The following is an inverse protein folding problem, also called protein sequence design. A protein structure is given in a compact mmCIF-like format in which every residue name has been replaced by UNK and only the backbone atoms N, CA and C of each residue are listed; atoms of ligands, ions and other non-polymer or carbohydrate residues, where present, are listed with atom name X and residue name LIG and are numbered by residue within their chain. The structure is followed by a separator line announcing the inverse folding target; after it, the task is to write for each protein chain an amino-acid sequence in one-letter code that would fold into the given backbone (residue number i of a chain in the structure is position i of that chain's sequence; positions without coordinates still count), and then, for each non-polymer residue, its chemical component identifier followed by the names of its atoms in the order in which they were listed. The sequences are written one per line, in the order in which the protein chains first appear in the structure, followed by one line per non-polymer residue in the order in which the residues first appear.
data_IF_544507443154
#
_entry.id   IF_544507443154
#
_cell.length_a   1.000
_cell.length_b   1.000
_cell.length_c   1.000
_cell.angle_alpha   90.00
_cell.angle_beta   90.00
_cell.angle_gamma   90.00
#
_symmetry.space_group_name_H-M   'P 1'
#
loop_
_entity.id
_entity.type
_entity.pdbx_description
1 polymer ?
#
# COMPACT_ATOMS: atom_id res chain seq x y z
N UNK A 1 -17.74 -14.57 -4.22
CA UNK A 1 -16.61 -15.20 -5.15
C UNK A 1 -16.44 -14.38 -5.95
N UNK A 2 -15.45 -13.53 -5.58
CA UNK A 2 -15.02 -12.33 -5.95
C UNK A 2 -13.72 -12.80 -6.19
N UNK A 3 -13.05 -13.28 -7.10
CA UNK A 3 -11.49 -13.78 -7.55
C UNK A 3 -10.93 -12.06 -7.73
N UNK A 4 -10.06 -11.90 -7.60
CA UNK A 4 -9.52 -10.68 -8.17
C UNK A 4 -8.54 -11.47 -9.52
N UNK A 5 -9.06 -11.09 -10.56
CA UNK A 5 -8.90 -11.49 -11.97
C UNK A 5 -7.38 -10.36 -12.15
N UNK A 6 -6.54 -9.95 -11.26
CA UNK A 6 -5.47 -8.88 -11.82
C UNK A 6 -4.42 -9.20 -11.09
N UNK A 7 -4.09 -10.03 -10.60
CA UNK A 7 -2.51 -10.21 -10.47
C UNK A 7 -1.07 -9.98 -10.93
N UNK A 8 -1.84 -9.35 -12.75
CA UNK A 8 -0.89 -9.00 -13.88
C UNK A 8 -0.04 -8.01 -13.04
N UNK A 9 -0.31 -6.92 -11.98
CA UNK A 9 0.69 -5.74 -11.24
C UNK A 9 1.50 -5.95 -10.69
N UNK A 10 1.20 -7.59 -9.52
CA UNK A 10 2.47 -7.88 -8.75
C UNK A 10 4.09 -8.06 -9.12
N UNK A 11 5.21 -7.64 -8.91
CA UNK A 11 6.43 -7.29 -9.10
C UNK A 11 7.07 -8.48 -8.69
N UNK A 12 7.46 -9.33 -9.95
CA UNK A 12 7.80 -11.11 -9.90
C UNK A 12 8.99 -10.99 -8.69
N UNK A 13 8.74 -12.34 -7.77
CA UNK A 13 9.82 -12.68 -6.82
C UNK A 13 11.00 -13.09 -7.95
N UNK A 14 11.95 -12.92 -8.01
CA UNK A 14 12.84 -13.55 -8.21
C UNK A 14 14.19 -12.69 -7.78
N UNK A 15 15.66 -14.47 -6.97
CA UNK A 15 16.71 -13.92 -6.86
C UNK A 15 17.39 -14.31 -7.97
N UNK A 16 18.22 -12.88 -8.49
CA UNK A 16 19.17 -12.92 -9.20
C UNK A 16 19.89 -11.40 -8.95
N UNK A 17 21.35 -11.63 -9.41
CA UNK A 17 22.41 -10.57 -9.77
C UNK A 17 21.74 -9.70 -10.55
N UNK A 18 22.11 -8.34 -10.15
CA UNK A 18 22.04 -6.74 -10.99
C UNK A 18 21.85 -6.31 -12.28
N UNK A 19 22.10 -7.49 -13.62
CA UNK A 19 21.36 -7.47 -14.60
C UNK A 19 19.94 -7.54 -14.40
N UNK A 20 18.89 -7.96 -13.76
CA UNK A 20 17.69 -8.78 -13.84
C UNK A 20 16.59 -7.69 -13.89
N UNK A 21 16.74 -7.17 -12.79
CA UNK A 21 15.92 -5.96 -12.70
C UNK A 21 16.02 -4.56 -13.65
N UNK A 22 17.08 -4.48 -14.21
CA UNK A 22 16.36 -3.87 -15.68
C UNK A 22 15.39 -4.37 -16.97
N UNK A 23 15.49 -5.60 -16.58
CA UNK A 23 14.16 -6.40 -17.08
C UNK A 23 12.78 -6.41 -16.63
N UNK A 24 12.54 -6.16 -15.23
CA UNK A 24 11.72 -6.19 -14.95
C UNK A 24 10.15 -5.28 -14.98
N UNK A 25 10.82 -4.57 -16.04
CA UNK A 25 10.30 -3.01 -16.42
C UNK A 25 9.34 -3.34 -17.65
N UNK A 26 9.97 -4.64 -18.13
CA UNK A 26 9.59 -5.20 -19.30
C UNK A 26 9.65 -6.91 -18.96
N UNK A 27 9.53 -7.43 -18.35
CA UNK A 27 9.27 -8.61 -18.02
C UNK A 27 8.25 -9.22 -18.90
N UNK A 28 8.76 -10.35 -19.42
CA UNK A 28 7.47 -11.53 -19.90
C UNK A 28 7.28 -12.29 -19.16
N UNK A 29 6.14 -13.03 -19.04
CA UNK A 29 5.44 -14.09 -18.34
C UNK A 29 6.40 -15.22 -17.99
N UNK A 30 7.47 -15.27 -18.69
CA UNK A 30 8.50 -16.47 -18.42
C UNK A 30 9.55 -15.84 -17.69
N UNK A 31 9.67 -14.40 -17.32
CA UNK A 31 10.80 -14.28 -16.68
C UNK A 31 10.23 -14.19 -14.77
N UNK A 32 9.04 -14.31 -14.62
CA UNK A 32 8.47 -14.73 -13.59
C UNK A 32 7.01 -15.64 -12.70
N UNK A 33 7.27 -16.27 -11.86
CA UNK A 33 6.19 -17.36 -11.23
C UNK A 33 5.22 -16.66 -10.66
N UNK A 34 3.75 -17.37 -11.20
CA UNK A 34 2.71 -16.46 -10.26
C UNK A 34 2.15 -17.28 -9.06
N UNK A 35 1.70 -17.09 -8.56
CA UNK A 35 0.93 -17.77 -7.37
C UNK A 35 -0.53 -17.15 -7.07
N UNK A 36 -1.29 -17.71 -6.64
CA UNK A 36 -2.12 -17.16 -6.07
C UNK A 36 -2.30 -17.28 -4.74
N UNK A 37 -2.72 -16.02 -3.73
CA UNK A 37 -2.07 -15.89 -2.52
C UNK A 37 -3.36 -15.10 -2.29
N UNK A 38 -3.91 -15.20 -1.01
CA UNK A 38 -5.30 -14.15 0.03
C UNK A 38 -4.81 -13.75 0.70
N UNK A 39 -4.10 -12.92 0.77
CA UNK A 39 -3.26 -12.05 1.86
C UNK A 39 -4.57 -11.70 3.43
N UNK A 40 -6.03 -12.38 3.32
CA UNK A 40 -6.68 -12.31 4.30
C UNK A 40 -6.88 -13.48 4.85
N UNK A 41 -6.50 -14.94 4.25
CA UNK A 41 -6.28 -15.98 4.55
C UNK A 41 -4.92 -16.43 5.30
N UNK A 42 -4.91 -16.50 6.20
CA UNK A 42 -3.67 -17.21 7.05
C UNK A 42 -2.94 -18.67 5.99
N UNK A 43 -4.29 -19.42 5.76
CA UNK A 43 -4.04 -20.78 5.27
C UNK A 43 -3.15 -20.49 3.96
N UNK A 44 -4.08 -19.45 3.03
CA UNK A 44 -3.12 -19.37 1.95
C UNK A 44 -1.79 -18.70 1.65
N UNK A 45 -1.97 -17.68 2.49
CA UNK A 45 0.02 -16.99 2.61
C UNK A 45 0.47 -18.50 2.97
N UNK A 46 0.28 -19.16 4.35
CA UNK A 46 1.40 -20.04 4.65
C UNK A 46 2.04 -21.12 3.35
N UNK A 47 0.58 -21.20 2.31
CA UNK A 47 1.16 -22.13 1.59
C UNK A 47 1.70 -21.91 -0.14
N UNK A 48 1.66 -20.42 0.20
CA UNK A 48 2.15 -19.27 -0.69
C UNK A 48 3.55 -19.62 -0.39
N UNK A 49 4.06 -19.01 0.73
CA UNK A 49 5.08 -18.63 1.00
C UNK A 49 6.22 -20.23 0.96
N UNK A 50 5.59 -20.99 1.57
CA UNK A 50 6.18 -22.95 1.36
C UNK A 50 6.61 -23.09 0.46
N UNK A 51 5.58 -22.92 -0.69
CA UNK A 51 6.26 -22.88 -2.33
C UNK A 51 7.06 -21.91 -2.50
N UNK A 52 7.29 -21.15 -2.18
CA UNK A 52 8.30 -20.40 -2.85
C UNK A 52 9.73 -20.95 -2.21
N UNK A 53 9.98 -20.78 -0.87
CA UNK A 53 10.80 -21.22 0.00
C UNK A 53 10.95 -22.73 -0.87
N UNK A 54 10.45 -23.46 -1.08
CA UNK A 54 10.49 -24.97 -1.48
C UNK A 54 11.77 -25.33 -3.11
N UNK A 55 10.53 -24.07 -3.92
CA UNK A 55 11.19 -23.47 -5.11
C UNK A 55 12.81 -22.89 -5.66
N UNK A 56 12.75 -21.64 -4.79
CA UNK A 56 14.09 -20.89 -4.41
C UNK A 56 14.70 -20.60 -2.92
N UNK A 57 14.22 -21.75 -2.35
CA UNK A 57 14.94 -21.92 -0.93
C UNK A 57 15.47 -20.66 0.20
N UNK A 58 14.44 -19.62 -0.72
CA UNK A 58 15.37 -18.30 0.38
C UNK A 58 14.06 -17.45 -0.41
N UNK A 59 13.77 -16.19 0.70
CA UNK A 59 13.06 -14.44 -0.11
C UNK A 59 14.53 -13.81 0.66
N UNK A 60 14.42 -12.94 -0.27
CA UNK A 60 15.43 -11.58 -0.35
C UNK A 60 14.32 -10.08 0.32
N UNK A 61 13.31 -10.16 -0.45
CA UNK A 61 12.42 -8.68 -0.47
C UNK A 61 11.14 -9.44 -0.30
N UNK A 62 10.49 -8.88 0.23
CA UNK A 62 8.71 -8.46 0.45
C UNK A 62 8.48 -7.47 -0.02
N UNK A 63 7.41 -7.35 -1.14
CA UNK A 63 6.73 -5.94 -1.24
C UNK A 63 5.10 -6.23 -1.14
N UNK A 64 4.97 -5.71 0.43
CA UNK A 64 3.55 -5.75 0.57
C UNK A 64 2.44 -4.49 -0.18
N UNK A 65 2.01 -5.13 -1.56
CA UNK A 65 1.37 -4.14 -2.30
C UNK A 65 -0.30 -3.94 -2.07
N UNK A 66 -0.45 -5.53 -1.62
CA UNK A 66 -2.15 -5.62 -1.75
C UNK A 66 -2.60 -4.64 -0.83
N UNK A 67 -4.05 -4.09 -1.44
CA UNK A 67 -4.63 -3.08 -0.69
C UNK A 67 -5.84 -3.02 -1.63
N UNK A 68 -7.06 -2.39 -0.52
CA UNK A 68 -8.08 -1.62 -1.27
C UNK A 68 -8.62 -0.66 -0.62
N UNK A 69 -9.07 0.15 -1.23
CA UNK A 69 -9.76 1.51 -1.20
C UNK A 69 -11.13 1.75 -0.18
N UNK A 70 -11.38 2.32 0.19
CA UNK A 70 -12.74 2.91 1.02
C UNK A 70 -12.76 4.26 1.14
N UNK A 71 -14.06 4.67 0.51
CA UNK A 71 -14.52 6.28 1.11
C UNK A 71 -16.03 6.14 1.37
N UNK A 72 -16.33 6.85 1.92
CA UNK A 72 -17.65 7.39 2.34
C UNK A 72 -17.66 7.87 3.57
N UNK A 73 -18.54 8.72 3.87
CA UNK A 73 -19.14 9.43 5.50
C UNK A 73 -18.74 8.31 6.46
N UNK A 74 -17.92 8.65 7.33
CA UNK A 74 -17.78 7.64 8.71
C UNK A 74 -18.71 7.17 9.33
N UNK A 75 -19.28 7.71 9.83
CA UNK A 75 -21.01 7.67 10.15
C UNK A 75 -21.86 6.80 9.20
N UNK A 76 -21.69 6.71 8.09
CA UNK A 76 -22.78 5.89 7.04
C UNK A 76 -21.89 4.44 6.21
N UNK A 77 -20.67 4.48 6.93
CA UNK A 77 -19.85 3.36 6.24
C UNK A 77 -19.96 1.94 7.32
N UNK A 78 -20.67 0.97 6.67
CA UNK A 78 -20.71 -0.21 7.40
C UNK A 78 -19.03 -0.90 8.10
N UNK A 79 -19.54 -1.11 9.22
CA UNK A 79 -18.45 -1.71 9.85
C UNK A 79 -17.40 -2.76 9.37
N UNK A 80 -18.41 -3.78 8.50
CA UNK A 80 -17.84 -4.87 7.34
C UNK A 80 -16.88 -4.29 6.85
N UNK A 81 -17.21 -3.23 6.18
CA UNK A 81 -16.34 -2.99 5.20
C UNK A 81 -15.52 -2.08 5.37
N UNK A 82 -15.35 -1.29 6.58
CA UNK A 82 -13.63 -0.95 7.26
C UNK A 82 -13.21 -2.22 7.64
N UNK A 83 -13.68 -3.22 8.28
CA UNK A 83 -13.13 -4.74 8.75
C UNK A 83 -11.84 -5.08 7.64
N UNK A 84 -13.13 -5.28 6.35
CA UNK A 84 -12.34 -5.98 4.85
C UNK A 84 -11.30 -4.94 4.96
N UNK A 85 -11.25 -3.70 4.71
CA UNK A 85 -10.49 -2.63 4.15
C UNK A 85 -9.09 -2.73 5.01
N UNK A 86 -9.39 -3.19 6.63
CA UNK A 86 -8.54 -3.30 7.61
C UNK A 86 -7.58 -5.03 7.18
N UNK A 87 -8.43 -5.89 7.26
CA UNK A 87 -7.65 -7.37 6.79
C UNK A 87 -7.44 -7.44 5.60
N UNK A 88 -7.72 -6.44 4.37
CA UNK A 88 -6.76 -6.42 3.37
C UNK A 88 -5.23 -5.37 4.20
N UNK A 89 -5.59 -4.04 4.27
CA UNK A 89 -4.35 -3.13 4.16
C UNK A 89 -3.34 -3.52 5.37
N UNK A 90 -3.94 -4.06 6.58
CA UNK A 90 -3.15 -4.53 7.74
C UNK A 90 -2.71 -5.49 8.01
N UNK A 91 -3.84 -6.31 8.40
CA UNK A 91 -4.04 -7.51 8.96
C UNK A 91 -3.21 -8.51 8.15
N UNK A 92 -3.58 -8.35 6.68
CA UNK A 92 -2.98 -8.84 5.43
C UNK A 92 -1.39 -8.68 5.21
N UNK A 93 -1.07 -7.89 5.53
CA UNK A 93 0.43 -7.52 5.08
C UNK A 93 1.05 -8.25 6.45
N UNK A 94 0.56 -8.01 7.73
CA UNK A 94 0.84 -8.65 8.82
C UNK A 94 0.96 -10.47 8.90
N UNK A 95 -0.06 -10.50 8.45
CA UNK A 95 0.32 -12.36 8.47
C UNK A 95 1.42 -12.59 6.89
N UNK A 96 2.00 -11.41 5.87
CA UNK A 96 2.73 -12.31 4.95
C UNK A 96 4.18 -11.88 6.15
N UNK A 97 4.06 -11.16 5.95
CA UNK A 97 5.72 -10.92 7.30
C UNK A 97 5.71 -11.67 8.48
N UNK A 98 4.59 -11.91 8.69
CA UNK A 98 5.08 -12.88 9.82
C UNK A 98 5.49 -14.41 9.14
N UNK A 99 4.65 -14.58 8.11
CA UNK A 99 5.00 -16.23 7.32
C UNK A 99 6.12 -15.73 6.82
N UNK A 100 6.90 -14.64 6.27
CA UNK A 100 8.30 -14.32 5.70
C UNK A 100 9.60 -14.09 6.67
N UNK A 101 9.39 -12.83 7.22
CA UNK A 101 10.12 -13.39 8.84
C UNK A 101 10.99 -14.44 9.07
N UNK A 102 10.76 -15.52 9.35
CA UNK A 102 11.52 -16.84 9.98
C UNK A 102 12.52 -16.42 9.17
N UNK A 103 12.04 -17.11 7.69
CA UNK A 103 13.27 -17.37 6.94
C UNK A 103 14.26 -16.17 6.74
N UNK A 104 14.00 -14.60 6.80
CA UNK A 104 14.92 -13.99 6.55
C UNK A 104 15.57 -13.43 7.61
N UNK A 105 14.85 -13.77 8.92
CA UNK A 105 16.05 -14.05 9.94
C UNK A 105 17.05 -15.21 10.24
N UNK A 106 16.76 -16.28 9.80
CA UNK A 106 17.35 -17.34 9.21
C UNK A 106 18.81 -17.01 8.58
N UNK A 107 18.56 -16.40 7.43
CA UNK A 107 19.36 -15.78 6.17
C UNK A 107 20.16 -14.58 6.72
N UNK A 108 19.84 -13.96 8.15
CA UNK A 108 20.49 -12.94 8.66
C UNK A 108 20.35 -11.49 7.72
N UNK A 109 19.63 -11.72 6.70
CA UNK A 109 18.98 -10.40 5.84
C UNK A 109 18.16 -10.31 5.24
N UNK A 110 17.03 -9.11 4.46
CA UNK A 110 16.00 -9.75 4.39
C UNK A 110 15.73 -7.95 4.19
N UNK A 111 15.32 -7.54 3.52
CA UNK A 111 14.27 -6.24 3.03
C UNK A 111 12.19 -6.33 2.60
N UNK A 112 12.20 -5.59 3.33
CA UNK A 112 10.46 -5.19 3.27
C UNK A 112 10.35 -3.99 2.87
N UNK A 113 9.66 -4.06 1.55
CA UNK A 113 8.43 -2.39 1.42
C UNK A 113 7.15 -2.90 1.85
N UNK A 114 6.81 -2.00 2.67
CA UNK A 114 5.15 -2.17 2.75
C UNK A 114 4.60 -0.69 1.61
N UNK A 115 3.50 -0.54 1.11
CA UNK A 115 3.08 0.16 0.10
C UNK A 115 1.74 1.01 1.27
N UNK A 116 2.38 2.26 1.46
CA UNK A 116 1.16 2.78 2.51
C UNK A 116 0.70 3.38 1.38
N UNK A 117 0.45 4.85 1.72
CA UNK A 117 -0.09 6.15 0.83
C UNK A 117 0.33 7.01 1.34
N UNK A 118 0.20 8.04 0.95
CA UNK A 118 0.03 10.06 1.45
C UNK A 118 -1.24 10.23 2.18
N UNK A 119 -2.12 9.35 2.43
CA UNK A 119 -3.06 9.33 3.07
C UNK A 119 -3.22 8.97 4.56
N UNK A 120 -1.53 8.00 4.71
CA UNK A 120 -1.40 7.79 6.09
C UNK A 120 -0.86 8.79 7.04
N UNK A 121 -0.22 10.13 6.29
CA UNK A 121 0.52 10.74 7.26
C UNK A 121 -1.10 11.62 6.99
N UNK A 122 -2.42 12.16 7.04
CA UNK A 122 -3.63 12.59 7.57
C UNK A 122 -4.77 12.11 7.58
N UNK A 123 -5.66 12.79 7.95
CA UNK A 123 -7.42 12.07 7.78
C UNK A 123 -7.74 12.72 6.48
N UNK A 124 -8.15 12.01 5.86
CA UNK A 124 -8.55 12.60 4.27
C UNK A 124 -10.36 12.82 5.10
N UNK A 125 -10.67 13.66 4.26
CA UNK A 125 -12.15 13.75 4.73
C UNK A 125 -13.07 12.50 3.02
N UNK A 126 -13.95 11.90 3.79
CA UNK A 126 -14.25 10.34 3.34
C UNK A 126 -13.97 9.74 2.78
N UNK A 127 -12.10 9.41 3.42
CA UNK A 127 -11.25 8.46 3.19
C UNK A 127 -11.06 8.04 4.76
N UNK A 128 -11.15 8.49 5.52
CA UNK A 128 -10.90 8.12 7.16
C UNK A 128 -10.70 6.80 7.15
N UNK A 129 -11.46 5.90 7.04
CA UNK A 129 -11.02 4.42 7.16
C UNK A 129 -9.87 4.19 6.37
N UNK A 130 -9.48 4.45 5.32
CA UNK A 130 -8.81 4.23 4.39
C UNK A 130 -7.05 4.82 4.49
N UNK A 131 -7.51 6.14 5.38
CA UNK A 131 -6.05 7.08 5.85
C UNK A 131 -5.76 5.95 7.54
N UNK A 132 -6.79 5.70 7.73
CA UNK A 132 -6.67 5.06 9.52
C UNK A 132 -5.90 3.82 9.09
N UNK A 133 -6.37 2.94 8.48
CA UNK A 133 -5.79 1.57 7.30
C UNK A 133 -3.99 1.96 7.17
N UNK A 134 -4.20 2.93 6.20
CA UNK A 134 -2.36 2.99 5.57
C UNK A 134 -1.77 3.27 6.44
N UNK A 135 -2.19 4.69 7.37
CA UNK A 135 -1.35 5.01 8.82
C UNK A 135 -1.32 3.85 9.89
N UNK A 136 -2.17 2.74 10.04
CA UNK A 136 -1.49 1.69 10.97
C UNK A 136 -0.91 1.23 10.42
N UNK A 137 -0.45 0.23 9.05
CA UNK A 137 0.62 -0.13 8.34
C UNK A 137 1.66 0.49 8.61
N UNK A 138 2.02 2.06 8.42
CA UNK A 138 3.17 2.66 8.30
C UNK A 138 3.89 2.55 10.17
N UNK A 139 3.13 2.80 10.87
CA UNK A 139 3.75 2.78 12.71
C UNK A 139 3.91 1.34 12.98
N UNK A 140 3.14 0.55 12.31
CA UNK A 140 3.62 -1.15 12.75
C UNK A 140 5.10 -1.30 11.60
N UNK A 141 5.17 -0.78 10.30
CA UNK A 141 6.77 -1.04 10.06
C UNK A 141 7.57 -0.03 10.37
N UNK A 142 7.55 0.97 11.28
CA UNK A 142 8.87 1.46 11.99
C UNK A 142 8.59 0.74 13.19
N UNK A 143 7.88 -0.26 13.76
CA UNK A 143 7.86 -0.81 14.47
C UNK A 143 9.06 -2.00 14.68
N UNK A 144 8.46 -2.37 13.45
CA UNK A 144 9.18 -3.66 12.78
C UNK A 144 10.43 -3.41 12.67
N UNK A 145 10.77 -2.24 11.85
CA UNK A 145 11.95 -1.98 11.27
C UNK A 145 13.36 -2.08 12.75
N UNK A 146 12.67 -1.72 13.99
CA UNK A 146 13.57 -1.49 14.84
C UNK A 146 13.40 -2.92 15.71
N UNK A 147 12.77 -3.93 15.96
CA UNK A 147 12.66 -4.77 16.35
C UNK A 147 13.63 -5.99 15.20
N UNK A 148 13.92 -5.69 13.93
CA UNK A 148 14.24 -6.68 13.54
C UNK A 148 16.04 -6.33 13.08
N UNK A 149 16.06 -4.79 13.32
CA UNK A 149 17.40 -4.38 12.84
C UNK A 149 18.98 -5.62 13.40
N UNK A 150 18.70 -6.33 14.20
CA UNK A 150 19.33 -7.20 14.44
C UNK A 150 19.39 -8.38 14.20
N UNK A 151 18.99 -8.52 13.58
CA UNK A 151 18.78 -9.92 12.16
C UNK A 151 19.24 -9.22 10.88
N UNK A 152 19.71 -7.93 10.58
CA UNK A 152 19.79 -7.51 9.39
C UNK A 152 18.90 -7.40 8.30
N UNK A 153 17.16 -7.37 8.64
CA UNK A 153 16.28 -6.80 8.07
C UNK A 153 15.78 -6.09 7.86
N UNK A 154 15.85 -5.24 6.95
CA UNK A 154 15.38 -3.84 6.80
C UNK A 154 14.01 -3.26 6.14
N UNK A 155 12.86 -2.70 7.25
CA UNK A 155 12.05 -2.33 6.55
C UNK A 155 11.53 -1.03 6.29
N UNK A 156 11.08 -0.56 5.30
CA UNK A 156 10.61 0.76 4.74
C UNK A 156 9.21 0.86 4.47
N UNK A 157 8.52 1.86 4.55
CA UNK A 157 6.92 2.15 3.36
C UNK A 157 7.65 3.30 2.39
N UNK A 158 6.99 2.78 1.63
CA UNK A 158 6.88 3.37 -0.04
C UNK A 158 5.05 4.25 0.41
N UNK A 159 5.08 5.79 0.29
CA UNK A 159 3.61 6.08 0.48
C UNK A 159 3.78 6.86 -0.96
N UNK A 160 3.05 6.56 -1.97
CA UNK A 160 2.18 6.97 -3.39
C UNK A 160 0.85 7.86 -3.29
N UNK A 161 1.33 9.03 -3.87
CA UNK A 161 -0.32 9.78 -3.95
C UNK A 161 -1.14 9.00 -4.85
N UNK A 162 -2.13 9.55 -5.76
CA UNK A 162 -2.63 8.55 -6.55
C UNK A 162 -1.81 8.24 -7.94
N UNK A 163 -1.95 7.00 -7.58
CA UNK A 163 -1.45 6.13 -9.22
C UNK A 163 -2.78 5.76 -10.16
N UNK A 164 -2.25 5.95 -11.17
CA UNK A 164 -3.45 5.31 -12.19
C UNK A 164 -3.22 4.23 -12.35
N UNK A 165 -4.47 3.48 -11.90
CA UNK A 165 -4.56 2.00 -11.83
C UNK A 165 -5.91 2.16 -11.57
N UNK A 166 -6.66 0.56 -11.50
CA UNK A 166 -8.39 -0.09 -11.23
C UNK A 166 -8.49 0.05 -9.64
N UNK A 167 -7.66 0.67 -8.76
CA UNK A 167 -7.96 1.26 -7.52
C UNK A 167 -9.10 1.52 -6.95
N UNK A 168 -9.58 2.84 -8.58
CA UNK A 168 -10.88 3.47 -7.94
C UNK A 168 -12.19 2.60 -8.08
N UNK A 169 -11.65 2.02 -9.42
CA UNK A 169 -13.16 1.30 -9.85
C UNK A 169 -13.45 -0.50 -8.58
N UNK A 170 -12.09 -0.49 -7.86
CA UNK A 170 -11.88 -1.70 -6.87
C UNK A 170 -12.18 -1.31 -5.56
N UNK A 171 -12.70 0.40 -5.69
CA UNK A 171 -12.93 1.08 -4.41
C UNK A 171 -14.36 0.54 -3.70
N UNK A 172 -14.65 0.12 -1.82
CA UNK A 172 -15.90 0.44 -1.81
C UNK A 172 -16.17 1.77 -1.11
N UNK A 173 -17.09 1.63 -2.33
CA UNK A 173 -18.01 3.23 -2.04
C UNK A 173 -19.03 2.85 -1.03
N UNK A 174 -19.29 3.83 -0.14
CA UNK A 174 -20.56 3.99 0.67
C UNK A 174 -21.46 4.24 -0.05
N UNK A 175 -22.76 3.69 0.01
CA UNK A 175 -24.09 3.94 -0.87
C UNK A 175 -23.96 5.16 -0.25
N UNK A 176 -24.78 6.34 -1.49
CA UNK A 176 -25.41 7.56 -1.14
C UNK A 176 -26.56 7.40 -0.60
N UNK A 177 -27.12 7.16 0.58
CA UNK A 177 -28.45 7.33 0.60
C UNK A 177 -29.20 8.42 0.84
N UNK A 178 -30.71 7.74 0.56
CA UNK A 178 -31.50 9.08 0.02
C UNK A 178 -32.02 9.71 1.57
N UNK A 179 -31.76 10.85 1.40
CA UNK A 179 -31.48 11.90 2.66
C UNK A 179 -30.55 12.22 3.81
N UNK A 180 -29.42 11.52 3.09
CA UNK A 180 -28.17 11.72 3.92
C UNK A 180 -27.82 13.22 4.24
N UNK A 181 -27.56 13.65 5.39
CA UNK A 181 -26.87 14.69 6.00
C UNK A 181 -25.16 14.97 5.09
N UNK A 182 -24.53 14.02 4.64
CA UNK A 182 -23.39 14.21 3.77
C UNK A 182 -23.40 14.34 2.31
N UNK A 183 -24.31 15.15 2.08
CA UNK A 183 -24.29 15.89 0.59
C UNK A 183 -23.09 15.88 -0.41
N UNK A 184 -22.14 16.62 0.48
CA UNK A 184 -20.65 17.01 0.24
C UNK A 184 -20.22 15.85 -0.47
N UNK A 185 -20.38 14.76 -0.05
CA UNK A 185 -19.40 13.41 -0.36
C UNK A 185 -19.78 12.82 -1.76
N UNK A 186 -21.32 12.96 -2.50
CA UNK A 186 -21.65 12.97 -3.78
C UNK A 186 -20.81 13.72 -4.44
N UNK A 187 -20.47 15.13 -3.97
CA UNK A 187 -20.12 16.17 -5.12
C UNK A 187 -18.61 15.87 -5.35
N UNK A 188 -17.69 15.05 -3.74
CA UNK A 188 -16.63 15.42 -4.15
C UNK A 188 -15.97 13.78 -4.27
N UNK A 189 -16.94 13.20 -4.39
CA UNK A 189 -16.54 11.25 -4.95
C UNK A 189 -16.15 11.38 -6.86
N UNK A 190 -16.89 12.21 -7.54
CA UNK A 190 -16.06 12.48 -9.06
C UNK A 190 -14.66 13.21 -8.58
N UNK A 191 -14.75 14.03 -7.89
CA UNK A 191 -12.92 14.56 -8.20
C UNK A 191 -12.03 13.73 -7.33
N UNK A 192 -12.52 12.75 -6.46
CA UNK A 192 -11.21 11.82 -6.01
C UNK A 192 -11.36 10.81 -7.24
N UNK A 193 -12.41 10.43 -7.84
CA UNK A 193 -11.73 9.63 -8.98
C UNK A 193 -10.46 10.27 -10.11
N UNK A 194 -11.05 11.59 -10.70
CA UNK A 194 -10.63 12.00 -11.32
C UNK A 194 -8.97 12.44 -10.68
N UNK A 195 -8.75 12.39 -9.63
CA UNK A 195 -7.51 12.46 -9.04
C UNK A 195 -6.82 10.80 -9.30
N UNK A 196 -7.16 9.96 -9.05
CA UNK A 196 -6.83 8.72 -9.25
C UNK A 196 -6.76 8.69 -10.83
N UNK A 197 -7.38 9.01 -11.38
CA UNK A 197 -7.30 8.82 -13.18
C UNK A 197 -5.96 9.72 -13.59
N UNK A 198 -6.05 10.29 -12.76
CA UNK A 198 -4.76 11.58 -13.36
C UNK A 198 -3.57 11.31 -12.35
N UNK A 199 -3.50 9.94 -11.95
CA UNK A 199 -2.37 9.95 -11.16
C UNK A 199 -0.88 9.37 -11.68
N UNK A 200 0.18 9.19 -11.13
CA UNK A 200 1.48 8.73 -11.45
C UNK A 200 1.62 7.44 -12.64
N UNK A 201 1.88 7.30 -13.51
CA UNK A 201 2.18 5.74 -14.01
C UNK A 201 2.42 4.85 -12.80
N UNK A 202 2.04 3.71 -13.25
CA UNK A 202 2.20 2.24 -11.87
C UNK A 202 3.77 2.00 -12.72
N UNK A 203 4.51 2.12 -13.57
CA UNK A 203 5.71 2.30 -13.78
C UNK A 203 7.15 3.23 -12.98
N UNK A 204 6.51 4.39 -12.92
CA UNK A 204 7.07 4.70 -12.13
C UNK A 204 6.87 4.87 -10.68
N UNK A 205 5.90 3.98 -10.19
CA UNK A 205 5.85 3.48 -9.18
C UNK A 205 6.89 2.53 -8.92
N UNK A 206 7.04 1.55 -9.85
CA UNK A 206 7.72 0.43 -9.81
C UNK A 206 9.78 0.71 -10.00
N UNK A 207 9.32 2.10 -10.95
CA UNK A 207 11.09 2.34 -10.90
C UNK A 207 11.79 2.76 -9.50
N UNK A 208 10.63 3.39 -8.95
CA UNK A 208 10.68 4.04 -7.55
C UNK A 208 11.11 2.85 -6.50
N UNK A 209 10.44 1.61 -6.46
CA UNK A 209 10.77 0.00 -5.81
C UNK A 209 11.79 0.08 -6.16
N UNK A 210 12.20 -0.51 -7.66
CA UNK A 210 13.26 -1.02 -8.37
C UNK A 210 14.82 -0.38 -7.31
N UNK A 211 14.71 1.14 -7.12
CA UNK A 211 15.65 2.52 -6.63
C UNK A 211 15.62 1.62 -5.32
N UNK A 212 14.80 1.92 -4.52
CA UNK A 212 14.82 1.11 -2.91
C UNK A 212 15.37 -0.12 -2.66
N UNK A 213 14.98 -0.93 -3.70
CA UNK A 213 15.85 -2.07 -3.78
C UNK A 213 17.38 -2.04 -3.74
N UNK A 214 18.46 -0.93 -4.08
CA UNK A 214 19.61 -0.99 -4.63
C UNK A 214 19.94 -0.40 -3.61
N UNK A 215 19.46 0.25 -2.74
CA UNK A 215 19.60 1.02 -0.96
C UNK A 215 20.17 0.13 -0.23
N UNK A 216 21.35 0.19 -0.10
CA UNK A 216 22.06 -0.71 0.91
C UNK A 216 21.27 -0.31 2.17
N UNK A 217 20.79 1.09 2.90
CA UNK A 217 20.41 1.55 3.75
C UNK A 217 19.31 3.15 3.73
N UNK A 218 18.04 1.81 3.27
CA UNK A 218 16.55 2.30 2.84
C UNK A 218 16.73 3.88 4.55
N UNK A 219 15.93 4.84 3.92
CA UNK A 219 15.50 5.53 4.98
C UNK A 219 13.73 4.87 5.31
N UNK A 220 13.53 5.51 6.65
CA UNK A 220 12.15 4.60 7.10
C UNK A 220 11.14 4.79 6.14
N UNK A 221 10.78 5.94 5.68
CA UNK A 221 9.66 6.85 4.64
C UNK A 221 9.97 6.79 3.51
N UNK A 222 9.18 6.80 2.17
CA UNK A 222 9.32 7.69 1.09
C UNK A 222 8.35 7.96 1.13
N UNK A 223 8.23 8.66 -0.24
CA UNK A 223 7.02 9.26 -1.12
C UNK A 223 7.57 9.67 -2.23
N UNK A 224 6.37 9.15 -2.98
CA UNK A 224 6.55 9.11 -4.66
C UNK A 224 4.75 10.06 -5.24
N UNK A 225 4.84 10.87 -5.58
CA UNK A 225 3.53 11.86 -5.59
C UNK A 225 3.96 13.36 -6.43
N UNK A 226 2.80 13.64 -6.95
CA UNK A 226 2.85 14.81 -7.36
C UNK A 226 3.42 16.26 -6.40
N UNK A 227 4.05 17.09 -6.84
CA UNK A 227 4.15 17.99 -6.21
C UNK A 227 3.29 18.54 -4.93
N UNK A 228 1.96 18.56 -5.07
CA UNK A 228 1.23 18.71 -4.47
C UNK A 228 0.65 18.17 -3.33
N UNK A 229 0.93 16.75 -3.27
CA UNK A 229 0.78 15.71 -2.36
C UNK A 229 1.90 15.45 -1.40
N UNK A 230 3.24 15.86 -2.32
CA UNK A 230 4.50 15.79 -1.17
C UNK A 230 3.98 16.99 -0.61
N UNK A 231 3.86 18.32 -1.07
CA UNK A 231 4.06 19.53 -0.58
C UNK A 231 2.75 19.45 0.80
N UNK A 232 1.54 18.54 0.03
CA UNK A 232 0.22 18.47 1.73
C UNK A 232 0.91 17.25 3.05
N UNK A 233 1.95 16.63 2.72
CA UNK A 233 2.52 15.88 3.64
C UNK A 233 3.66 16.52 4.33
N UNK A 234 4.28 17.18 4.02
CA UNK A 234 5.06 19.03 4.56
C UNK A 234 4.15 19.45 4.98
N UNK A 235 3.65 20.12 4.65
CA UNK A 235 2.95 20.86 5.57
C UNK A 235 1.54 20.34 6.33
N UNK A 236 1.23 19.17 6.84
CA UNK A 236 0.52 18.67 7.96
C UNK A 236 1.24 18.60 8.88
N UNK A 237 2.96 18.52 8.51
CA UNK A 237 3.90 18.57 9.50
C UNK A 237 4.31 19.88 10.17
N UNK A 238 4.50 20.99 9.57
CA UNK A 238 4.42 22.37 9.88
C UNK A 238 3.47 23.15 10.37
N UNK A 239 2.14 23.45 9.78
CA UNK A 239 0.83 23.68 10.33
C UNK A 239 0.25 23.42 11.21
N UNK A 240 -0.42 24.79 11.79
CA UNK A 240 -1.21 24.22 12.81
C UNK A 240 -2.28 23.51 12.47
N UNK A 241 -3.16 22.61 13.03
CA UNK A 241 -4.18 21.62 12.42
C UNK A 241 -4.60 22.25 11.84
N UNK A 242 -5.82 23.31 12.66
CA UNK A 242 -6.91 23.92 11.98
C UNK A 242 -6.40 24.90 10.93
N UNK A 243 -5.27 25.25 10.54
CA UNK A 243 -4.54 25.62 9.32
C UNK A 243 -4.75 24.37 7.93
N UNK A 244 -4.31 23.38 8.52
CA UNK A 244 -4.10 22.23 7.58
C UNK A 244 -5.52 22.56 7.01
N UNK A 245 -6.44 21.49 8.05
CA UNK A 245 -7.96 21.42 8.04
C UNK A 245 -8.61 22.27 6.89
N UNK A 246 -8.46 23.66 6.39
CA UNK A 246 -9.06 24.65 6.33
C UNK A 246 -8.91 24.59 4.57
N UNK A 247 -7.10 24.26 4.47
CA UNK A 247 -6.42 23.52 3.12
C UNK A 247 -7.03 22.31 2.86
N UNK A 248 -7.50 21.42 3.78
CA UNK A 248 -7.88 20.27 3.12
C UNK A 248 -9.46 20.46 2.76
N UNK A 249 -10.21 21.09 3.39
CA UNK A 249 -12.05 21.23 2.87
C UNK A 249 -11.86 22.46 1.81
N UNK A 250 -10.98 23.03 1.78
CA UNK A 250 -11.05 23.44 0.15
C UNK A 250 -10.77 22.99 -0.93
N UNK A 251 -9.67 22.08 -0.83
CA UNK A 251 -9.29 21.38 -1.71
C UNK A 251 -10.74 19.92 -1.76
N UNK A 252 -11.31 20.11 -0.63
CA UNK A 252 -12.60 18.47 -1.01
C UNK A 252 -14.13 19.67 -1.40
N UNK A 253 -13.85 20.76 -1.67
CA UNK A 253 -15.23 21.59 -1.73
C UNK A 253 -15.88 21.23 -0.54
N UNK A 254 -15.69 21.42 0.88
CA UNK A 254 -16.45 21.17 2.02
C UNK A 254 -16.26 22.36 3.05
#
# INVERSE_FOLDING_TARGET
EILPQDLSQSLPLRAGHDRSLRRLCRAQPEDYTLLTMDVRDTTSVAQAVEQIITQEGRIDVLINNAGVGITGAIEETPIEALENAFQTNVFGAIRVIQAVLPYMRAQQKGKVINITSVAAYMGLPFRGGYSASKGALQLLSESLRMETEQFGICFCTLAPGDVATDIASRRFHTPALEGSPYKQYAEALPLMNTDVDNGLPAQDLAQTIYTLLQRKHPKVHYIKGKALERLSVFLKKILPSKCFERLLKRHYHL
#
